data_IF_191148424457
#
_entry.id   IF_191148424457
#
_cell.length_a   1.000
_cell.length_b   1.000
_cell.length_c   1.000
_cell.angle_alpha   90.00
_cell.angle_beta   90.00
_cell.angle_gamma   90.00
#
_symmetry.space_group_name_H-M   'P 1'
#
loop_
_entity.id
_entity.type
_entity.pdbx_description
1 polymer ?
#
# COMPACT_ATOMS: atom_id res chain seq x y z
N UNK A 1 -36.67 0.89 43.84
CA UNK A 1 -35.86 2.17 44.41
C UNK A 1 -34.35 1.72 43.90
N UNK A 2 -33.90 2.57 43.30
CA UNK A 2 -32.41 2.54 42.60
C UNK A 2 -31.24 2.36 43.17
N UNK A 3 -30.20 1.08 42.37
CA UNK A 3 -28.99 0.90 42.74
C UNK A 3 -28.28 1.55 41.21
N UNK A 4 -28.33 2.19 41.32
CA UNK A 4 -27.19 2.93 39.77
C UNK A 4 -26.47 3.62 40.27
N UNK A 5 -25.57 3.62 41.19
CA UNK A 5 -25.19 4.97 41.65
C UNK A 5 -22.76 4.89 40.95
N UNK A 6 -22.93 3.59 40.40
CA UNK A 6 -21.64 3.11 40.40
C UNK A 6 -21.01 3.22 39.00
N UNK A 7 -21.72 3.52 38.29
CA UNK A 7 -21.68 3.71 36.57
C UNK A 7 -21.18 5.34 36.28
N UNK A 8 -21.45 6.35 36.84
CA UNK A 8 -21.32 7.64 36.57
C UNK A 8 -20.02 8.24 37.11
N UNK A 9 -19.65 7.20 38.41
CA UNK A 9 -18.19 8.14 38.32
C UNK A 9 -17.64 7.91 37.52
N UNK A 10 -17.37 6.69 36.66
CA UNK A 10 -16.16 6.30 35.76
C UNK A 10 -16.20 7.57 34.33
N UNK A 11 -17.20 7.71 34.17
CA UNK A 11 -17.31 8.58 32.63
C UNK A 11 -16.83 10.19 33.48
N UNK A 12 -17.19 10.94 34.51
CA UNK A 12 -16.64 11.84 35.16
C UNK A 12 -14.91 12.22 35.06
N UNK A 13 -14.31 10.93 35.39
CA UNK A 13 -12.70 11.45 35.53
C UNK A 13 -11.96 11.28 34.14
N UNK A 14 -12.92 10.69 33.40
CA UNK A 14 -12.28 10.71 31.59
C UNK A 14 -12.54 11.61 30.91
N UNK A 15 -13.57 12.61 31.82
CA UNK A 15 -13.98 13.89 31.17
C UNK A 15 -12.50 14.88 31.56
N UNK A 16 -12.30 15.26 32.74
CA UNK A 16 -11.38 15.88 33.50
C UNK A 16 -9.99 15.66 32.64
N UNK A 17 -9.54 14.27 32.88
CA UNK A 17 -8.48 14.02 32.05
C UNK A 17 -8.33 14.52 30.36
N UNK A 18 -9.74 14.45 29.55
CA UNK A 18 -9.62 14.98 28.01
C UNK A 18 -9.42 16.52 28.08
N UNK A 19 -9.19 17.24 28.98
CA UNK A 19 -9.24 18.52 28.94
C UNK A 19 -7.50 19.15 29.12
N UNK A 20 -7.11 18.04 29.45
CA UNK A 20 -5.69 18.47 29.43
C UNK A 20 -4.80 18.19 28.09
N UNK A 21 -3.95 19.45 27.71
CA UNK A 21 -3.46 19.21 26.33
C UNK A 21 -2.49 18.37 25.70
N UNK A 22 -1.94 17.99 24.86
CA UNK A 22 -1.37 16.88 24.27
C UNK A 22 -0.43 16.28 25.18
N UNK A 23 -0.12 15.54 26.58
CA UNK A 23 0.82 15.26 27.47
C UNK A 23 1.23 14.14 27.02
N UNK A 24 2.52 13.92 26.39
CA UNK A 24 3.29 12.23 26.33
C UNK A 24 2.46 11.84 27.44
N UNK A 25 2.56 9.97 27.30
CA UNK A 25 2.08 9.27 27.74
C UNK A 25 2.44 9.50 29.56
N UNK A 26 3.87 9.91 29.30
CA UNK A 26 4.51 9.65 30.67
C UNK A 26 4.28 11.05 31.64
N UNK A 27 3.65 11.88 31.09
CA UNK A 27 3.19 13.04 31.77
C UNK A 27 1.33 13.17 32.29
N UNK A 28 0.65 11.85 31.33
CA UNK A 28 -0.58 11.59 32.17
C UNK A 28 -0.53 10.77 33.04
N UNK A 29 0.49 9.85 33.34
CA UNK A 29 0.64 8.40 34.25
C UNK A 29 0.84 9.26 35.43
N UNK A 30 1.91 10.46 35.57
CA UNK A 30 2.49 11.34 36.30
C UNK A 30 1.23 11.60 36.95
N UNK A 31 0.67 12.39 36.66
CA UNK A 31 -1.09 13.34 37.31
C UNK A 31 -1.63 12.27 38.10
N UNK A 32 -2.24 11.32 37.25
CA UNK A 32 -2.92 10.37 37.33
C UNK A 32 -2.16 9.47 38.44
N UNK A 33 -0.80 9.64 39.10
CA UNK A 33 -0.45 8.80 40.49
C UNK A 33 -0.58 10.09 41.46
N UNK A 34 -0.38 11.22 40.87
CA UNK A 34 -0.17 12.09 42.40
C UNK A 34 -1.64 12.66 42.34
N UNK A 35 -2.55 12.68 41.82
CA UNK A 35 -4.44 12.37 42.05
C UNK A 35 -4.86 11.25 42.99
N UNK A 36 -4.77 9.71 42.71
CA UNK A 36 -4.70 8.77 43.25
C UNK A 36 -4.21 8.66 45.13
N UNK A 37 -2.41 9.29 44.94
CA UNK A 37 -2.09 9.02 46.13
C UNK A 37 -2.63 10.04 47.30
N UNK A 38 -3.24 11.46 46.67
CA UNK A 38 -3.74 12.76 47.46
C UNK A 38 -5.14 12.11 47.62
N UNK A 39 -5.54 11.56 47.63
CA UNK A 39 -6.98 10.34 48.04
C UNK A 39 -6.80 9.23 49.10
N UNK A 40 -5.71 9.21 49.54
CA UNK A 40 -5.51 7.68 50.08
C UNK A 40 -5.90 6.39 49.22
N UNK A 41 -5.76 6.37 48.10
CA UNK A 41 -6.08 5.18 47.47
C UNK A 41 -4.65 4.36 47.10
N UNK A 42 -3.75 4.27 47.67
CA UNK A 42 -2.37 3.50 47.37
C UNK A 42 -3.00 1.72 46.06
N UNK A 43 -4.42 1.55 47.06
CA UNK A 43 -4.67 -0.23 46.30
C UNK A 43 -5.52 -0.23 45.19
N UNK A 44 -6.09 0.96 44.97
CA UNK A 44 -7.11 1.94 43.70
C UNK A 44 -6.28 2.23 42.84
N UNK A 45 -4.88 3.03 42.87
CA UNK A 45 -3.90 3.37 42.27
C UNK A 45 -3.44 1.97 41.15
N UNK A 46 -2.80 1.03 42.33
CA UNK A 46 -2.55 -0.27 42.10
C UNK A 46 -3.44 -0.83 41.32
N UNK A 47 -4.64 -1.22 41.10
CA UNK A 47 -5.72 -2.11 40.69
C UNK A 47 -6.48 -1.16 39.41
N UNK A 48 -5.81 -0.22 39.27
CA UNK A 48 -6.03 0.98 38.10
C UNK A 48 -4.67 0.63 36.92
N UNK A 49 -3.61 0.39 37.70
CA UNK A 49 -2.56 0.40 37.07
C UNK A 49 -2.13 -0.57 36.51
N UNK A 50 -3.02 -1.80 37.43
CA UNK A 50 -3.04 -3.61 36.72
C UNK A 50 -4.20 -3.40 35.64
N UNK A 51 -5.19 -2.61 35.43
CA UNK A 51 -5.90 -2.52 34.39
C UNK A 51 -5.35 -1.71 33.14
N UNK A 52 -4.50 -0.61 33.43
CA UNK A 52 -4.08 0.10 32.51
C UNK A 52 -2.99 -0.41 31.96
N UNK A 53 -2.17 -1.47 32.07
CA UNK A 53 -1.19 -2.00 30.81
C UNK A 53 -1.39 -1.08 29.57
N UNK A 54 -0.43 0.00 29.37
CA UNK A 54 -0.66 0.41 28.36
C UNK A 54 0.16 -0.55 27.12
N UNK A 55 -0.59 -1.23 26.40
CA UNK A 55 -0.22 -1.95 25.10
C UNK A 55 0.72 -0.85 24.22
N UNK A 56 1.81 -1.87 23.94
CA UNK A 56 2.37 -0.56 22.56
C UNK A 56 2.03 -1.25 21.56
N UNK A 57 1.19 -0.70 20.47
CA UNK A 57 0.74 -1.25 19.10
C UNK A 57 1.59 -0.76 18.47
N UNK A 58 2.53 -1.96 18.04
CA UNK A 58 3.09 -1.42 16.83
C UNK A 58 2.42 -1.66 15.43
N UNK A 59 2.16 -0.49 15.01
CA UNK A 59 1.64 -0.25 13.28
C UNK A 59 2.27 -0.60 12.12
N UNK A 60 1.71 -1.10 11.72
CA UNK A 60 3.06 -1.52 10.12
C UNK A 60 1.95 -1.32 8.81
N UNK A 61 2.26 -0.61 8.00
CA UNK A 61 1.37 -0.57 6.72
C UNK A 61 2.61 -1.32 5.78
N UNK A 62 2.05 -2.33 4.94
CA UNK A 62 2.52 -3.02 4.05
C UNK A 62 1.46 -3.39 2.96
N UNK A 63 1.98 -3.50 1.34
CA UNK A 63 1.61 -4.10 0.19
C UNK A 63 0.97 -5.43 -0.14
N UNK A 64 0.25 -6.49 -0.41
CA UNK A 64 -0.72 -6.91 -1.12
C UNK A 64 -0.76 -7.14 -2.91
N UNK A 65 -0.01 -7.68 -3.60
CA UNK A 65 -0.17 -7.55 -4.81
C UNK A 65 -0.90 -8.88 -5.02
N UNK A 66 -2.40 -9.03 -6.02
CA UNK A 66 -3.32 -10.20 -6.17
C UNK A 66 -3.16 -10.14 -7.75
N UNK A 67 -2.31 -10.95 -8.59
CA UNK A 67 -2.69 -11.55 -9.89
C UNK A 67 -1.93 -12.78 -9.99
N UNK A 68 -2.57 -13.40 -11.51
CA UNK A 68 -2.21 -14.06 -12.21
C UNK A 68 -0.58 -14.51 -11.70
N UNK A 69 -0.28 -15.84 -11.87
CA UNK A 69 1.07 -16.95 -11.90
C UNK A 69 1.73 -16.27 -13.26
N UNK A 70 1.89 -15.14 -14.29
CA UNK A 70 2.40 -14.59 -15.10
C UNK A 70 2.58 -13.57 -15.11
N UNK A 71 3.10 -13.22 -16.10
CA UNK A 71 4.42 -11.69 -15.99
C UNK A 71 3.26 -10.62 -16.08
N UNK A 72 2.24 -10.84 -17.50
CA UNK A 72 1.40 -9.66 -17.74
C UNK A 72 1.67 -8.28 -17.42
N UNK A 73 0.15 -8.35 -16.76
CA UNK A 73 -0.45 -6.64 -16.49
C UNK A 73 0.25 -6.39 -14.97
N UNK A 74 1.11 -7.29 -14.40
CA UNK A 74 1.35 -7.38 -12.59
C UNK A 74 3.08 -7.20 -12.95
N UNK A 75 3.66 -7.36 -13.80
CA UNK A 75 5.01 -7.50 -14.35
C UNK A 75 5.52 -6.09 -14.02
N UNK A 76 5.26 -5.01 -14.11
CA UNK A 76 5.63 -3.86 -14.55
C UNK A 76 5.18 -2.95 -12.75
N UNK A 77 4.52 -3.29 -12.50
CA UNK A 77 4.40 -3.28 -10.91
C UNK A 77 5.34 -3.92 -9.73
N UNK A 78 5.66 -5.05 -10.60
CA UNK A 78 6.74 -6.03 -9.42
C UNK A 78 8.47 -5.31 -9.87
N UNK A 79 8.68 -4.86 -11.03
CA UNK A 79 9.65 -4.04 -11.30
C UNK A 79 9.79 -2.65 -10.13
N UNK A 80 8.70 -2.06 -10.55
CA UNK A 80 8.43 -0.92 -9.71
C UNK A 80 9.16 -0.97 -7.99
N UNK A 81 8.16 -2.31 -7.38
CA UNK A 81 8.21 -2.45 -6.33
C UNK A 81 9.47 -2.94 -6.08
N UNK A 82 10.22 -3.55 -7.12
CA UNK A 82 11.60 -4.33 -6.75
C UNK A 82 13.05 -3.12 -7.01
N UNK A 83 12.73 -1.70 -7.90
CA UNK A 83 13.18 -0.73 -7.96
C UNK A 83 13.53 -0.13 -6.55
N UNK A 84 12.14 0.20 -6.16
CA UNK A 84 12.06 1.18 -4.81
C UNK A 84 12.23 0.22 -3.42
N UNK A 85 12.87 -0.69 -3.32
CA UNK A 85 13.18 -1.88 -2.31
C UNK A 85 11.65 -2.00 -1.57
N UNK A 86 10.94 -2.09 -2.13
CA UNK A 86 9.21 -1.66 -1.31
C UNK A 86 8.60 -3.95 -1.03
N UNK A 87 8.64 -4.11 0.54
CA UNK A 87 8.27 -5.25 0.35
C UNK A 87 6.84 -5.34 0.15
N UNK A 88 6.35 -6.71 -0.27
CA UNK A 88 4.97 -6.80 -0.63
C UNK A 88 4.95 -8.38 -0.39
N UNK A 89 3.68 -8.71 -0.27
CA UNK A 89 3.06 -10.08 -0.75
C UNK A 89 2.29 -10.36 -1.93
N UNK A 90 3.26 -11.06 -3.10
CA UNK A 90 2.77 -11.28 -4.31
C UNK A 90 1.86 -12.98 -4.33
N UNK A 91 0.76 -12.17 -4.00
CA UNK A 91 -0.59 -13.91 -4.03
C UNK A 91 -1.15 -13.85 -5.83
N UNK A 92 -0.02 -15.29 -6.19
CA UNK A 92 -0.41 -15.76 -7.37
C UNK A 92 -1.50 -16.51 -7.40
N UNK A 93 -2.42 -16.27 -8.69
CA UNK A 93 -3.41 -17.41 -8.93
C UNK A 93 -2.74 -18.27 -10.59
N UNK A 94 -2.94 -19.58 -9.80
CA UNK A 94 -2.20 -20.30 -11.23
C UNK A 94 -3.44 -20.06 -12.06
N UNK A 95 -3.07 -20.14 -13.15
CA UNK A 95 -3.19 -20.51 -14.39
C UNK A 95 -3.78 -22.05 -14.99
N UNK A 96 -4.92 -21.97 -15.18
CA UNK A 96 -5.18 -23.85 -15.68
C UNK A 96 -5.15 -23.65 -17.19
N UNK A 97 -4.63 -25.14 -17.98
CA UNK A 97 -5.31 -24.93 -19.56
C UNK A 97 -6.48 -25.41 -19.15
N UNK A 98 -7.42 -24.89 -20.26
CA UNK A 98 -8.89 -25.01 -20.31
C UNK A 98 -9.17 -25.05 -22.05
N UNK A 99 -10.49 -25.69 -22.20
CA UNK A 99 -10.94 -26.41 -23.58
C UNK A 99 -10.39 -25.52 -24.80
N UNK A 100 -10.80 -23.88 -24.15
CA UNK A 100 -11.07 -22.71 -25.32
C UNK A 100 -10.05 -21.96 -24.05
N UNK A 101 -8.59 -22.16 -24.26
CA UNK A 101 -7.59 -21.09 -23.95
C UNK A 101 -7.66 -21.47 -22.62
N UNK A 102 -7.16 -19.97 -21.80
CA UNK A 102 -6.43 -19.98 -20.28
C UNK A 102 -7.67 -20.38 -19.40
N UNK A 103 -8.12 -21.46 -17.90
CA UNK A 103 -8.46 -21.44 -17.01
C UNK A 103 -8.27 -20.48 -15.82
N UNK A 104 -9.01 -20.30 -14.92
CA UNK A 104 -8.42 -19.76 -13.80
C UNK A 104 -9.15 -20.82 -12.73
N UNK A 105 -7.86 -21.28 -11.45
CA UNK A 105 -8.21 -21.81 -10.27
C UNK A 105 -9.45 -21.73 -9.62
N UNK A 106 -9.73 -22.39 -8.87
CA UNK A 106 -11.11 -22.78 -7.60
C UNK A 106 -10.80 -21.12 -6.99
N UNK A 107 -9.51 -21.53 -6.39
CA UNK A 107 -9.20 -20.27 -5.38
C UNK A 107 -9.78 -18.73 -5.93
N UNK A 108 -9.22 -18.51 -7.42
CA UNK A 108 -9.48 -16.97 -7.88
C UNK A 108 -11.03 -16.98 -7.96
N UNK A 109 -11.55 -17.69 -8.58
CA UNK A 109 -13.07 -18.21 -8.68
C UNK A 109 -14.06 -17.99 -7.00
N UNK A 110 -13.19 -18.19 -6.60
CA UNK A 110 -13.85 -18.04 -5.19
C UNK A 110 -13.93 -16.65 -4.29
N UNK A 111 -12.59 -16.40 -4.61
CA UNK A 111 -12.28 -14.57 -4.16
C UNK A 111 -13.26 -13.69 -4.87
N UNK A 112 -13.55 -13.87 -6.57
CA UNK A 112 -13.93 -13.44 -7.33
C UNK A 112 -15.76 -13.25 -6.61
N UNK A 113 -15.92 -14.51 -6.66
CA UNK A 113 -17.71 -14.15 -6.17
C UNK A 113 -17.62 -13.71 -4.21
N UNK A 114 -16.71 -13.81 -3.93
CA UNK A 114 -16.68 -12.71 -2.48
C UNK A 114 -16.22 -11.28 -2.75
N UNK A 115 -16.14 -11.15 -3.99
CA UNK A 115 -16.22 -9.74 -4.06
C UNK A 115 -14.83 -8.77 -4.09
N UNK A 116 -13.70 -9.64 -3.71
CA UNK A 116 -12.65 -9.51 -3.27
C UNK A 116 -11.75 -8.45 -4.82
N UNK A 117 -12.22 -8.56 -6.19
CA UNK A 117 -12.00 -7.62 -6.65
C UNK A 117 -12.55 -6.56 -7.66
N UNK A 118 -13.46 -6.27 -6.74
CA UNK A 118 -14.79 -5.04 -6.94
C UNK A 118 -14.08 -3.23 -7.25
N UNK A 119 -12.79 -3.48 -6.66
CA UNK A 119 -11.63 -2.62 -7.07
C UNK A 119 -11.47 -2.44 -8.41
N UNK A 120 -11.34 -3.06 -9.27
CA UNK A 120 -11.19 -3.41 -10.83
C UNK A 120 -11.87 -4.15 -11.31
N UNK A 121 -13.57 -3.94 -11.27
CA UNK A 121 -14.76 -4.73 -12.07
C UNK A 121 -14.11 -6.12 -11.93
N UNK A 122 -13.81 -6.64 -10.85
CA UNK A 122 -14.43 -8.23 -10.71
C UNK A 122 -12.58 -8.65 -11.61
N UNK A 123 -11.60 -7.79 -12.10
CA UNK A 123 -10.37 -8.39 -12.25
C UNK A 123 -9.61 -8.06 -11.64
N UNK A 124 -7.94 -8.54 -12.24
CA UNK A 124 -6.53 -8.48 -11.31
C UNK A 124 -5.58 -7.52 -12.30
N UNK A 125 -4.54 -6.94 -12.05
CA UNK A 125 -4.39 -6.86 -10.88
C UNK A 125 -4.86 -5.83 -9.80
N UNK A 126 -4.75 -5.93 -8.50
CA UNK A 126 -5.49 -5.24 -7.40
C UNK A 126 -4.13 -5.17 -5.93
N UNK A 127 -3.75 -4.03 -6.34
CA UNK A 127 -3.09 -3.87 -4.96
C UNK A 127 -3.89 -3.44 -3.70
N UNK A 128 -3.15 -4.59 -2.32
CA UNK A 128 -4.21 -4.14 -1.10
C UNK A 128 -2.78 -3.53 0.15
N UNK A 129 -3.83 -2.19 0.23
CA UNK A 129 -2.94 -1.71 1.14
C UNK A 129 -3.75 -2.15 2.52
N UNK A 130 -2.13 -2.80 3.27
CA UNK A 130 -2.79 -3.50 4.90
C UNK A 130 -1.87 -2.89 5.87
N UNK A 131 -3.06 -2.36 7.15
CA UNK A 131 -2.02 -2.58 8.41
C UNK A 131 -2.30 -4.04 9.17
N UNK A 132 -0.95 -3.97 9.32
CA UNK A 132 -0.45 -5.08 10.40
C UNK A 132 -0.30 -4.47 11.79
N UNK A 133 -0.70 -4.96 12.80
CA UNK A 133 -0.37 -4.89 13.91
C UNK A 133 -0.20 -5.99 15.13
N UNK A 134 0.32 -5.77 15.83
CA UNK A 134 1.23 -6.85 17.65
C UNK A 134 0.43 -6.03 18.42
N UNK A 135 -0.70 -6.80 19.56
CA UNK A 135 -0.30 -6.52 20.72
C UNK A 135 0.18 -7.41 21.65
N UNK A 136 1.09 -6.01 21.85
CA UNK A 136 2.19 -6.97 22.83
C UNK A 136 1.48 -6.49 24.30
N UNK A 137 1.28 -7.22 25.10
CA UNK A 137 1.22 -7.46 26.52
C UNK A 137 2.05 -7.00 27.31
N UNK A 138 2.31 -6.21 28.19
CA UNK A 138 3.53 -5.61 28.89
C UNK A 138 3.22 -6.78 30.42
N UNK A 139 3.85 -8.34 30.56
CA UNK A 139 3.50 -9.20 31.66
C UNK A 139 4.32 -10.48 31.47
N UNK A 140 5.62 -9.72 32.64
CA UNK A 140 6.49 -11.63 32.67
C UNK A 140 5.61 -12.36 33.09
N UNK A 141 4.31 -12.84 32.46
CA UNK A 141 3.94 -14.14 32.68
C UNK A 141 3.84 -15.06 31.27
N UNK A 142 4.39 -16.00 31.57
CA UNK A 142 4.68 -17.16 30.95
C UNK A 142 3.02 -17.63 30.32
N UNK A 143 2.28 -16.87 29.43
CA UNK A 143 0.60 -17.41 28.98
C UNK A 143 0.50 -17.94 27.76
N UNK A 144 1.10 -18.95 26.90
CA UNK A 144 0.35 -18.96 25.62
C UNK A 144 0.65 -17.85 24.51
N UNK A 145 1.97 -17.99 23.87
CA UNK A 145 1.97 -17.50 23.12
C UNK A 145 1.51 -17.52 21.38
N UNK A 146 0.28 -16.80 21.42
CA UNK A 146 -0.74 -16.85 20.10
C UNK A 146 -0.14 -15.88 19.59
N UNK A 147 0.72 -15.24 18.72
CA UNK A 147 1.45 -14.32 18.02
C UNK A 147 0.96 -13.91 16.79
N UNK A 148 -0.57 -13.75 16.81
CA UNK A 148 -1.33 -14.20 15.48
C UNK A 148 -1.60 -12.14 15.50
N UNK A 149 -0.54 -12.44 14.80
CA UNK A 149 -0.52 -10.48 13.87
C UNK A 149 -2.05 -10.70 13.91
N UNK A 150 -2.57 -9.40 13.96
CA UNK A 150 -3.78 -9.14 13.24
C UNK A 150 -3.70 -8.15 11.61
N UNK A 151 -4.38 -8.26 11.23
CA UNK A 151 -4.34 -7.44 9.41
C UNK A 151 -5.92 -6.98 9.21
N UNK A 152 -5.87 -5.87 8.77
CA UNK A 152 -6.89 -5.30 8.01
C UNK A 152 -6.39 -4.70 6.72
N UNK A 153 -7.09 -4.65 6.09
CA UNK A 153 -7.01 -4.17 4.71
C UNK A 153 -7.39 -2.85 4.58
N UNK A 154 -6.84 -1.46 5.02
CA UNK A 154 -7.02 -0.41 4.70
C UNK A 154 -7.70 0.20 3.12
N UNK A 155 -7.44 -0.31 2.30
CA UNK A 155 -8.01 0.32 0.75
C UNK A 155 -7.59 -0.79 -0.23
N UNK A 156 -7.69 -0.76 -1.33
CA UNK A 156 -8.07 -1.68 -2.60
C UNK A 156 -7.52 -0.81 -4.16
N UNK A 157 -6.31 -0.75 -4.47
CA UNK A 157 -5.88 -0.72 -5.72
C UNK A 157 -6.40 -0.98 -6.81
N UNK A 158 -7.42 -0.54 -7.83
CA UNK A 158 -7.09 -1.10 -9.41
C UNK A 158 -6.45 -0.47 -10.16
N UNK A 159 -6.49 -1.38 -11.32
CA UNK A 159 -5.80 -0.62 -12.70
C UNK A 159 -4.22 -0.70 -12.29
N UNK A 160 -3.38 -1.58 -13.48
CA UNK A 160 -2.00 -1.31 -13.72
C UNK A 160 -1.05 -0.03 -13.03
N UNK A 161 -1.75 0.74 -14.05
CA UNK A 161 -1.19 2.06 -14.27
C UNK A 161 -0.78 3.19 -13.26
N UNK A 162 -2.68 3.36 -12.66
CA UNK A 162 -2.84 3.67 -11.50
C UNK A 162 -2.42 3.00 -9.99
N UNK A 163 -2.24 1.91 -10.02
CA UNK A 163 -0.84 1.31 -9.44
C UNK A 163 -0.14 1.53 -9.30
N UNK A 164 0.74 2.11 -10.70
CA UNK A 164 2.52 2.56 -10.39
C UNK A 164 2.33 3.62 -10.38
N UNK A 165 1.44 4.58 -10.73
CA UNK A 165 1.33 6.05 -10.54
C UNK A 165 1.20 6.01 -9.00
N UNK A 166 0.19 5.24 -8.42
CA UNK A 166 0.39 5.10 -6.40
C UNK A 166 1.86 5.06 -5.83
N UNK A 167 2.60 3.99 -6.47
CA UNK A 167 3.06 3.14 -5.82
C UNK A 167 4.51 4.14 -6.08
N UNK A 168 4.85 4.85 -7.39
CA UNK A 168 5.91 5.86 -7.81
C UNK A 168 5.69 6.98 -6.95
N UNK A 169 4.48 7.80 -6.64
CA UNK A 169 4.14 8.58 -5.86
C UNK A 169 4.78 8.17 -4.00
N UNK A 170 4.49 7.12 -4.00
CA UNK A 170 4.72 6.98 -2.00
C UNK A 170 6.19 6.46 -1.71
N UNK A 171 6.73 6.13 -3.15
CA UNK A 171 8.15 5.48 -2.65
C UNK A 171 9.12 5.96 -3.69
N UNK A 172 8.71 6.62 -4.79
CA UNK A 172 9.72 7.26 -5.54
C UNK A 172 10.68 8.31 -5.02
N UNK A 173 11.77 8.30 -5.35
CA UNK A 173 13.13 9.07 -4.92
C UNK A 173 12.27 10.42 -5.39
N UNK A 174 12.36 11.42 -4.85
CA UNK A 174 12.48 13.24 -5.22
C UNK A 174 11.52 14.04 -6.23
N UNK A 175 11.51 12.82 -7.77
CA UNK A 175 10.92 13.24 -8.50
C UNK A 175 9.48 13.29 -8.32
N UNK A 176 9.07 12.36 -7.50
CA UNK A 176 7.48 12.69 -7.23
C UNK A 176 7.04 13.56 -6.54
N UNK A 177 7.84 14.45 -5.71
CA UNK A 177 7.71 16.33 -5.59
C UNK A 177 7.51 17.13 -6.18
N UNK A 178 8.39 17.04 -7.52
CA UNK A 178 8.22 17.89 -8.83
C UNK A 178 6.98 17.85 -9.66
N UNK A 179 5.81 17.98 -9.66
CA UNK A 179 4.42 18.48 -10.29
C UNK A 179 4.79 18.18 -12.00
N UNK A 180 5.82 18.81 -12.35
CA UNK A 180 6.13 18.76 -14.45
C UNK A 180 7.09 17.70 -14.12
N UNK A 181 8.30 17.02 -13.48
CA UNK A 181 8.83 16.56 -14.06
C UNK A 181 7.82 15.22 -13.94
N UNK A 182 7.15 14.76 -12.59
CA UNK A 182 5.63 14.10 -12.49
C UNK A 182 4.63 13.77 -14.06
N UNK A 183 4.69 14.99 -14.41
CA UNK A 183 3.59 15.22 -15.73
C UNK A 183 4.17 14.76 -16.94
N UNK A 184 5.63 15.00 -16.80
CA UNK A 184 6.49 14.52 -17.92
C UNK A 184 6.30 12.82 -17.99
N UNK A 185 6.64 12.32 -16.49
CA UNK A 185 6.67 10.79 -16.17
C UNK A 185 5.36 10.33 -16.96
N UNK A 186 4.09 10.80 -16.68
CA UNK A 186 2.50 10.21 -16.78
C UNK A 186 2.36 10.17 -18.33
N UNK A 187 3.11 11.53 -19.09
CA UNK A 187 2.95 11.59 -20.62
C UNK A 187 3.14 10.54 -21.09
N UNK A 188 4.81 10.52 -20.54
CA UNK A 188 5.88 9.32 -21.50
C UNK A 188 5.29 8.31 -21.40
N UNK A 189 4.74 7.48 -19.96
CA UNK A 189 4.11 6.34 -19.58
C UNK A 189 2.93 6.10 -20.55
N UNK A 190 2.15 6.93 -20.99
CA UNK A 190 0.91 7.25 -21.68
C UNK A 190 1.22 6.69 -23.40
N UNK A 191 2.04 7.77 -23.51
CA UNK A 191 2.63 7.25 -25.18
C UNK A 191 3.47 5.61 -25.12
N UNK A 192 4.10 5.42 -24.42
CA UNK A 192 4.51 3.83 -24.46
C UNK A 192 2.90 3.07 -24.10
N UNK A 193 2.32 3.49 -23.71
CA UNK A 193 0.51 2.84 -23.96
C UNK A 193 0.03 2.36 -25.31
N UNK A 194 0.42 4.05 -26.06
CA UNK A 194 0.04 3.74 -27.00
C UNK A 194 0.67 3.44 -27.92
N UNK A 195 1.97 3.05 -28.38
CA UNK A 195 2.96 2.37 -29.04
C UNK A 195 2.48 0.72 -28.53
N UNK A 196 2.09 0.19 -27.07
CA UNK A 196 1.42 -1.07 -26.87
C UNK A 196 0.77 -1.30 -28.00
N UNK A 197 -0.38 -0.39 -27.54
CA UNK A 197 -1.94 -0.57 -28.31
C UNK A 197 -1.86 -0.74 -29.72
N UNK A 198 -0.87 0.49 -30.72
CA UNK A 198 -1.05 0.17 -31.64
C UNK A 198 -0.28 -1.42 -32.31
N UNK A 199 1.10 -1.41 -31.47
CA UNK A 199 1.35 -2.84 -31.58
C UNK A 199 0.55 -4.11 -31.74
N UNK A 200 -0.58 -4.06 -30.69
CA UNK A 200 -1.33 -5.03 -30.85
C UNK A 200 -2.14 -4.74 -31.83
N UNK A 201 -2.82 -3.88 -32.08
CA UNK A 201 -3.20 -3.86 -33.39
C UNK A 201 -2.81 -4.34 -34.37
N UNK A 202 -1.46 -3.96 -34.94
CA UNK A 202 -0.33 -4.40 -35.77
C UNK A 202 -1.13 -6.12 -36.05
N UNK A 203 -0.62 -6.90 -34.62
CA UNK A 203 -1.27 -8.38 -34.31
C UNK A 203 -2.01 -8.83 -34.91
N UNK A 204 -3.21 -8.00 -34.55
CA UNK A 204 -4.57 -8.43 -35.15
C UNK A 204 -4.79 -8.42 -36.83
N UNK A 205 -3.89 -7.85 -37.34
CA UNK A 205 -3.99 -7.60 -38.51
C UNK A 205 -2.98 -7.75 -39.09
N UNK A 206 -2.06 -9.21 -38.72
CA UNK A 206 -1.18 -9.91 -39.61
C UNK A 206 0.11 -8.98 -40.02
N UNK A 207 -0.04 -7.68 -39.25
CA UNK A 207 0.71 -6.86 -39.93
C UNK A 207 2.66 -6.59 -39.23
N UNK A 208 2.54 -7.32 -38.52
CA UNK A 208 3.49 -7.15 -37.35
C UNK A 208 5.44 -6.55 -37.75
N UNK A 209 5.31 -7.48 -39.63
CA UNK A 209 6.83 -7.14 -39.93
C UNK A 209 6.73 -6.00 -40.08
N UNK A 210 5.71 -5.03 -40.92
CA UNK A 210 5.49 -4.08 -41.53
C UNK A 210 5.68 -2.88 -39.92
N UNK A 211 4.87 -3.45 -38.85
CA UNK A 211 5.12 -2.45 -37.64
C UNK A 211 6.70 -2.24 -37.12
N UNK A 212 7.34 -3.12 -37.13
CA UNK A 212 8.76 -3.69 -36.86
C UNK A 212 9.58 -3.00 -37.31
N UNK A 213 9.44 -2.48 -38.81
CA UNK A 213 10.60 -2.25 -39.76
C UNK A 213 9.82 -0.66 -40.08
N UNK A 214 8.96 -0.14 -39.97
CA UNK A 214 8.32 1.04 -40.37
C UNK A 214 7.83 1.93 -39.05
N UNK A 215 6.82 1.09 -38.38
CA UNK A 215 6.21 2.28 -37.41
C UNK A 215 6.72 2.27 -36.33
N UNK A 216 7.77 1.39 -35.46
CA UNK A 216 8.30 1.06 -34.36
C UNK A 216 8.91 2.07 -34.59
N UNK A 217 10.37 2.35 -35.80
CA UNK A 217 11.86 3.34 -35.67
C UNK A 217 10.92 4.93 -35.62
N UNK A 218 9.92 4.63 -35.94
CA UNK A 218 9.28 6.43 -36.14
C UNK A 218 8.70 6.65 -34.66
N UNK A 219 8.10 5.55 -34.06
CA UNK A 219 7.60 5.90 -32.20
C UNK A 219 8.88 5.86 -31.52
N UNK A 220 10.20 5.62 -31.94
CA UNK A 220 10.86 5.32 -30.88
C UNK A 220 11.74 7.03 -31.20
N UNK A 221 11.78 7.26 -32.22
CA UNK A 221 12.22 8.60 -32.55
C UNK A 221 11.48 9.64 -31.78
N UNK A 222 9.72 9.56 -32.27
CA UNK A 222 8.67 10.52 -31.37
C UNK A 222 9.06 10.28 -30.00
N UNK A 223 9.61 9.33 -29.20
CA UNK A 223 9.63 9.44 -28.20
C UNK A 223 10.64 9.86 -27.59
N UNK A 224 12.08 9.52 -27.77
CA UNK A 224 13.31 10.34 -27.83
C UNK A 224 13.02 12.05 -27.98
N UNK A 225 12.38 12.46 -28.76
CA UNK A 225 12.16 13.61 -28.88
C UNK A 225 11.05 14.01 -28.16
N UNK A 226 10.50 13.61 -27.18
CA UNK A 226 9.17 13.98 -26.49
C UNK A 226 9.33 14.42 -24.85
N UNK A 227 10.91 13.73 -24.70
CA UNK A 227 11.38 13.58 -23.66
C UNK A 227 12.13 15.02 -22.89
N UNK A 228 12.01 15.62 -22.13
CA UNK A 228 12.21 17.04 -21.47
C UNK A 228 13.58 17.07 -21.39
N UNK A 229 14.54 18.19 -22.06
CA UNK A 229 15.25 18.61 -21.97
C UNK A 229 15.75 18.66 -20.60
N UNK A 230 16.39 17.39 -20.46
CA UNK A 230 17.34 17.56 -18.86
C UNK A 230 18.57 18.29 -19.40
N UNK A 231 18.82 19.36 -18.04
CA UNK A 231 20.11 19.84 -18.19
C UNK A 231 21.07 19.46 -17.91
N UNK A 232 21.11 18.35 -17.82
CA UNK A 232 22.52 17.56 -17.67
C UNK A 232 22.72 16.74 -18.63
N UNK A 233 21.97 16.57 -20.22
CA UNK A 233 22.19 16.21 -21.35
C UNK A 233 22.82 14.99 -21.07
N UNK A 234 23.37 13.93 -20.71
CA UNK A 234 24.53 12.67 -21.17
C UNK A 234 24.70 12.58 -19.74
N UNK A 235 24.74 12.93 -18.67
CA UNK A 235 25.49 12.73 -17.43
C UNK A 235 24.61 11.67 -16.47
N UNK A 236 23.43 11.98 -16.68
CA UNK A 236 22.54 10.78 -15.78
C UNK A 236 21.77 9.74 -16.47
N UNK A 237 21.67 8.63 -16.13
CA UNK A 237 20.91 6.94 -16.58
C UNK A 237 19.41 7.05 -17.37
N UNK A 238 18.82 8.20 -16.83
CA UNK A 238 17.68 8.38 -16.50
C UNK A 238 16.72 9.36 -17.13
N UNK A 239 15.67 8.88 -17.97
CA UNK A 239 15.09 9.29 -18.57
C UNK A 239 14.34 10.26 -18.25
N UNK A 240 14.21 10.61 -17.11
CA UNK A 240 13.28 11.88 -16.52
C UNK A 240 13.75 11.91 -15.07
N UNK A 241 14.61 13.16 -14.97
CA UNK A 241 15.06 13.34 -13.34
C UNK A 241 16.03 13.19 -13.15
N UNK A 242 16.51 13.00 -12.57
CA UNK A 242 17.93 12.73 -11.60
C UNK A 242 17.78 11.13 -10.80
N UNK A 243 16.80 10.64 -11.03
CA UNK A 243 17.08 8.97 -10.19
C UNK A 243 15.87 8.75 -10.86
N UNK A 244 15.94 7.04 -10.92
CA UNK A 244 15.25 5.81 -11.37
C UNK A 244 13.61 6.48 -11.34
N UNK A 245 12.84 6.17 -12.09
CA UNK A 245 11.30 6.79 -11.99
C UNK A 245 10.48 5.24 -12.87
N UNK A 246 8.94 5.79 -12.55
CA UNK A 246 8.26 5.32 -13.43
C UNK A 246 8.50 5.24 -15.00
N UNK A 247 9.02 6.00 -15.49
CA UNK A 247 9.47 6.38 -17.02
C UNK A 247 10.11 5.41 -17.15
N UNK A 248 11.21 4.79 -16.36
CA UNK A 248 12.31 3.72 -16.88
C UNK A 248 11.69 2.27 -16.01
N UNK A 249 10.54 2.32 -16.80
CA UNK A 249 10.12 0.82 -15.93
C UNK A 249 9.13 0.25 -17.22
#
# INVERSE_FOLDING_TARGET
MFKNSRIVFLNRIDIQARILPVATAGSRARVLKEWYLSKGGQSAYQQHRYQCKISTTQKRIWYRLLYFNTRGAAEPIRYLMALYNVPYQDVRYPIQAAAKGFGVDETYLKHQAEGRFRANLNKVPILQIVQQWKEQLDGEGDIGSTDSAQEVILDEIGQTHTILRFLDYQHGHHVSLNPLQRAHIDSFVEAIRDVKTAWYKSKTNQKCNEFVSSNLPEWCQKLEQSLPVNESNGDYPWLIGDHPSLADI
#
